data_IF_488823331255
#
_entry.id   IF_488823331255
#
_cell.length_a   1.000
_cell.length_b   1.000
_cell.length_c   1.000
_cell.angle_alpha   90.00
_cell.angle_beta   90.00
_cell.angle_gamma   90.00
#
_symmetry.space_group_name_H-M   'P 1'
#
loop_
_entity.id
_entity.type
_entity.pdbx_description
1 polymer ?
#
# COMPACT_ATOMS: atom_id res chain seq x y z
N UNK A 1 -5.16 8.06 29.95
CA UNK A 1 -5.25 9.15 29.72
C UNK A 1 -3.45 9.55 29.91
N UNK A 2 -2.60 9.84 28.87
CA UNK A 2 -0.77 9.69 28.63
C UNK A 2 -0.99 10.98 28.89
N UNK A 3 0.45 11.27 29.22
CA UNK A 3 0.86 12.91 29.35
C UNK A 3 2.77 12.46 28.74
N UNK A 4 2.94 13.52 27.89
CA UNK A 4 4.10 14.08 27.79
C UNK A 4 4.98 15.47 27.40
N UNK A 5 6.04 15.68 28.09
CA UNK A 5 6.59 17.15 27.55
C UNK A 5 7.62 17.13 26.34
N UNK A 6 7.84 18.02 25.79
CA UNK A 6 8.86 18.41 25.35
C UNK A 6 9.18 20.21 25.12
N UNK A 7 10.22 20.61 25.73
CA UNK A 7 10.18 22.02 25.31
C UNK A 7 9.18 22.70 26.22
N UNK A 8 8.94 23.76 25.64
CA UNK A 8 7.48 23.83 25.93
C UNK A 8 5.96 23.59 24.90
N UNK A 9 6.08 22.05 25.04
CA UNK A 9 4.60 21.44 24.72
C UNK A 9 4.26 20.47 25.36
N UNK A 10 3.39 20.69 25.77
CA UNK A 10 2.52 19.52 26.59
C UNK A 10 1.72 18.60 25.91
N UNK A 11 1.85 17.22 25.64
CA UNK A 11 1.07 16.04 24.83
C UNK A 11 0.25 15.72 25.80
N UNK A 12 -1.23 15.60 25.54
CA UNK A 12 -2.32 14.72 26.79
C UNK A 12 -2.85 13.94 25.43
N UNK A 13 -2.65 12.71 26.52
CA UNK A 13 -3.75 12.10 24.70
C UNK A 13 -4.77 10.98 26.01
N UNK A 14 -6.00 11.48 25.63
CA UNK A 14 -7.23 11.24 25.98
C UNK A 14 -7.79 10.08 25.44
N UNK A 15 -8.56 9.12 25.58
CA UNK A 15 -9.36 7.83 25.21
C UNK A 15 -11.04 9.30 24.42
N UNK A 16 -10.91 8.99 22.89
CA UNK A 16 -11.92 9.91 22.30
C UNK A 16 -13.65 8.36 23.00
N UNK A 17 -14.12 8.82 23.36
CA UNK A 17 -15.62 8.13 23.65
C UNK A 17 -16.46 8.20 22.69
N UNK A 18 -16.31 8.98 21.55
CA UNK A 18 -17.27 9.09 20.40
C UNK A 18 -16.20 8.80 18.92
N UNK A 19 -15.52 7.91 19.29
CA UNK A 19 -14.27 8.18 17.55
C UNK A 19 -14.98 8.05 16.36
N UNK A 20 -14.81 9.09 15.31
CA UNK A 20 -15.33 8.77 14.01
C UNK A 20 -14.62 8.30 13.36
N UNK A 21 -15.21 7.24 12.15
CA UNK A 21 -14.21 6.75 11.26
C UNK A 21 -13.25 7.55 10.41
N UNK A 22 -12.41 7.34 10.47
CA UNK A 22 -10.81 8.53 9.70
C UNK A 22 -10.99 8.30 8.60
N UNK A 23 -11.73 7.35 8.09
CA UNK A 23 -11.65 6.99 6.56
C UNK A 23 -13.22 7.43 5.84
N UNK A 24 -13.89 7.86 6.74
CA UNK A 24 -15.02 9.08 6.42
C UNK A 24 -14.98 10.45 6.09
N UNK A 25 -14.16 10.59 6.88
CA UNK A 25 -13.30 12.19 6.99
C UNK A 25 -12.30 12.86 6.38
N UNK A 26 -12.15 13.53 5.67
CA UNK A 26 -11.10 14.23 4.85
C UNK A 26 -9.41 13.23 4.25
N UNK A 27 -10.15 12.11 4.41
CA UNK A 27 -8.76 11.33 3.57
C UNK A 27 -8.65 10.50 2.57
N UNK A 28 -7.66 11.35 1.73
CA UNK A 28 -7.72 11.61 0.21
C UNK A 28 -6.31 10.45 0.19
N UNK A 29 -6.16 9.29 0.99
CA UNK A 29 -5.44 8.11 0.72
C UNK A 29 -6.15 7.09 0.58
N UNK A 30 -6.51 6.10 -0.51
CA UNK A 30 -6.63 4.92 -0.55
C UNK A 30 -6.27 3.81 -0.28
N UNK A 31 -6.98 2.96 0.57
CA UNK A 31 -6.66 1.62 0.92
C UNK A 31 -7.07 0.49 0.15
N UNK A 32 -6.29 -0.44 -0.34
CA UNK A 32 -6.21 -1.24 -1.29
C UNK A 32 -5.36 -2.71 -0.64
N UNK A 33 -6.53 -3.49 -0.25
CA UNK A 33 -6.46 -4.90 0.29
C UNK A 33 -6.82 -6.05 -0.41
N UNK A 34 -6.02 -7.10 -0.58
CA UNK A 34 -6.67 -8.59 -0.92
C UNK A 34 -6.36 -9.21 0.28
N UNK A 35 -7.42 -10.10 0.38
CA UNK A 35 -7.45 -10.65 1.77
C UNK A 35 -8.50 -11.78 1.71
N UNK A 36 -8.59 -13.26 1.79
CA UNK A 36 -9.20 -14.01 1.48
C UNK A 36 -10.67 -14.31 2.15
N UNK A 37 -10.40 -13.95 3.30
CA UNK A 37 -11.37 -13.74 4.42
C UNK A 37 -11.82 -12.72 5.27
N UNK A 38 -11.03 -11.53 5.20
CA UNK A 38 -11.41 -10.22 5.63
C UNK A 38 -11.59 -9.38 4.12
N UNK A 39 -13.02 -8.34 4.33
CA UNK A 39 -13.27 -7.60 3.56
C UNK A 39 -12.38 -5.96 4.15
N UNK A 40 -11.01 -5.57 3.90
CA UNK A 40 -10.41 -4.43 4.13
C UNK A 40 -9.99 -3.47 3.59
N UNK A 41 -9.79 -2.49 3.65
CA UNK A 41 -9.39 -1.14 3.51
C UNK A 41 -10.70 -0.52 2.69
N UNK A 42 -10.69 -0.06 1.51
CA UNK A 42 -11.98 0.90 0.60
C UNK A 42 -12.02 -0.15 -0.36
N UNK A 43 -13.38 -0.04 -0.82
CA UNK A 43 -14.17 -1.19 -1.80
C UNK A 43 -12.85 -0.64 -3.34
N UNK A 44 -12.58 -1.24 -3.97
CA UNK A 44 -12.15 -1.19 -5.12
C UNK A 44 -12.98 -2.65 -6.23
N UNK A 45 -12.39 -2.63 -7.78
CA UNK A 45 -12.64 -4.09 -8.34
C UNK A 45 -11.58 -4.49 -8.84
N UNK A 46 -10.99 -4.34 -8.41
CA UNK A 46 -9.06 -4.92 -8.73
C UNK A 46 -9.20 -6.31 -8.40
N UNK A 47 -8.94 -7.71 -9.28
CA UNK A 47 -8.82 -8.97 -8.58
C UNK A 47 -7.88 -9.41 -8.01
N UNK A 48 -6.68 -8.91 -8.20
CA UNK A 48 -5.05 -9.02 -7.35
C UNK A 48 -4.96 -7.79 -7.41
N UNK A 49 -3.35 -7.95 -6.81
CA UNK A 49 -2.33 -7.05 -6.74
C UNK A 49 -1.54 -6.78 -8.02
N UNK A 50 -1.45 -7.68 -8.74
CA UNK A 50 -0.81 -7.62 -9.73
C UNK A 50 -1.89 -6.59 -10.97
N UNK A 51 -3.03 -7.07 -10.84
CA UNK A 51 -3.77 -5.82 -11.63
C UNK A 51 -3.98 -4.86 -11.03
N UNK A 52 -4.10 -4.35 -9.50
CA UNK A 52 -3.67 -3.62 -9.14
C UNK A 52 -2.23 -2.73 -9.31
N UNK A 53 -1.18 -3.50 -9.57
CA UNK A 53 0.38 -2.43 -9.60
C UNK A 53 0.25 -2.07 -11.53
N UNK A 54 -0.18 -3.32 -11.99
CA UNK A 54 -0.27 -2.86 -13.52
C UNK A 54 -1.43 -1.92 -14.01
N UNK A 55 -2.45 -1.38 -12.66
CA UNK A 55 -3.15 -0.01 -13.17
C UNK A 55 -2.59 0.91 -13.11
N UNK A 56 -1.57 0.90 -11.87
CA UNK A 56 -0.59 2.74 -11.30
C UNK A 56 0.32 2.48 -11.95
N UNK A 57 1.23 1.35 -12.46
CA UNK A 57 1.81 1.87 -13.55
C UNK A 57 1.46 2.12 -14.46
N UNK A 58 0.79 1.73 -15.62
CA UNK A 58 -0.19 2.14 -17.08
C UNK A 58 -0.77 3.98 -16.25
N UNK A 59 -1.05 4.06 -15.40
CA UNK A 59 -1.44 5.39 -15.33
C UNK A 59 -0.41 6.42 -15.16
N UNK A 60 1.08 5.51 -14.41
CA UNK A 60 2.13 6.04 -14.59
C UNK A 60 3.07 6.73 -15.82
N UNK A 61 3.23 5.73 -16.69
CA UNK A 61 3.72 5.58 -18.12
C UNK A 61 2.58 5.86 -19.19
N UNK A 62 1.34 5.83 -18.89
CA UNK A 62 0.67 5.40 -20.31
C UNK A 62 -0.29 4.89 -20.10
N UNK A 63 -1.58 4.94 -20.13
CA UNK A 63 -3.06 4.31 -20.26
C UNK A 63 -3.25 3.74 -22.08
N UNK A 64 -2.22 3.88 -22.43
CA UNK A 64 -2.15 3.48 -24.17
C UNK A 64 -1.96 2.21 -24.39
N UNK A 65 -1.76 1.92 -26.09
CA UNK A 65 -1.01 0.84 -26.43
C UNK A 65 0.37 0.76 -26.28
N UNK A 66 1.03 1.89 -26.27
CA UNK A 66 2.40 1.96 -25.70
C UNK A 66 3.17 2.24 -24.45
N UNK A 67 1.91 2.12 -23.40
CA UNK A 67 2.13 1.96 -22.16
C UNK A 67 2.10 0.31 -21.89
N UNK A 68 1.43 0.10 -22.56
CA UNK A 68 0.93 -2.02 -22.15
C UNK A 68 2.20 -2.16 -22.60
N UNK A 69 2.77 -1.96 -24.01
CA UNK A 69 4.04 -2.72 -24.55
C UNK A 69 5.19 -2.21 -23.42
N UNK A 70 4.84 -1.29 -23.09
CA UNK A 70 6.20 -0.31 -21.92
C UNK A 70 6.39 -1.18 -21.04
N UNK A 71 4.85 -2.07 -20.60
CA UNK A 71 4.17 -2.61 -19.14
C UNK A 71 5.25 -4.22 -19.11
N UNK A 72 5.15 -4.97 -20.44
CA UNK A 72 5.22 -6.23 -20.99
C UNK A 72 7.06 -6.33 -20.83
N UNK A 73 7.42 -5.19 -21.49
CA UNK A 73 8.69 -5.40 -21.71
C UNK A 73 9.43 -5.27 -20.57
N UNK A 74 8.68 -4.37 -19.33
CA UNK A 74 9.47 -4.24 -18.07
C UNK A 74 9.49 -5.41 -17.54
N UNK A 75 8.11 -6.62 -17.74
CA UNK A 75 8.10 -7.75 -17.24
C UNK A 75 9.39 -8.73 -17.78
N UNK A 76 9.41 -8.85 -19.18
CA UNK A 76 10.29 -9.41 -19.55
C UNK A 76 11.75 -9.16 -19.02
N UNK A 77 12.37 -8.19 -18.95
CA UNK A 77 13.55 -7.52 -18.11
C UNK A 77 13.77 -7.44 -17.27
N UNK A 78 12.80 -8.29 -16.15
CA UNK A 78 12.60 -8.42 -14.97
C UNK A 78 12.81 -9.86 -14.65
N UNK A 79 11.89 -10.93 -15.53
CA UNK A 79 12.36 -12.27 -15.69
C UNK A 79 13.64 -12.54 -15.91
N UNK A 80 14.22 -11.81 -16.81
CA UNK A 80 15.53 -11.94 -17.13
C UNK A 80 16.43 -11.36 -16.23
N UNK A 81 16.28 -10.36 -15.53
CA UNK A 81 17.24 -9.50 -14.25
C UNK A 81 17.14 -10.57 -12.95
N UNK A 82 16.08 -11.14 -12.31
CA UNK A 82 15.56 -11.94 -11.07
C UNK A 82 16.32 -12.98 -11.23
N UNK A 83 17.07 -13.36 -10.04
CA UNK A 83 17.92 -14.73 -10.36
C UNK A 83 16.91 -15.15 -9.29
N UNK A 84 15.78 -14.93 -8.76
CA UNK A 84 15.27 -15.80 -7.50
C UNK A 84 13.92 -16.87 -8.70
N UNK A 85 13.78 -18.01 -7.69
CA UNK A 85 12.99 -18.81 -8.78
C UNK A 85 11.49 -18.11 -9.20
N UNK A 86 10.78 -18.01 -10.51
CA UNK A 86 10.12 -17.69 -11.20
C UNK A 86 8.80 -18.12 -9.80
N UNK A 87 8.23 -17.29 -9.98
CA UNK A 87 7.00 -17.70 -8.15
C UNK A 87 7.35 -18.01 -7.20
N UNK A 88 8.37 -17.79 -6.79
CA UNK A 88 8.49 -17.96 -5.27
C UNK A 88 8.52 -16.46 -4.52
N UNK A 89 8.19 -16.19 -3.03
CA UNK A 89 8.30 -15.25 -2.82
C UNK A 89 9.10 -13.82 -2.86
N UNK A 90 10.42 -14.12 -3.27
CA UNK A 90 11.41 -13.38 -3.35
C UNK A 90 11.64 -12.77 -4.81
N UNK A 91 10.87 -13.77 -5.38
CA UNK A 91 10.97 -13.21 -6.83
C UNK A 91 9.44 -12.55 -7.13
N UNK A 92 8.71 -12.19 -6.26
CA UNK A 92 7.54 -11.91 -6.64
C UNK A 92 7.50 -10.55 -5.45
N UNK A 93 8.42 -10.06 -4.26
CA UNK A 93 8.64 -9.29 -3.73
C UNK A 93 10.08 -8.39 -4.99
N UNK A 94 10.65 -8.91 -5.38
CA UNK A 94 11.81 -7.80 -6.34
C UNK A 94 10.86 -7.47 -7.48
N UNK A 95 10.03 -8.26 -8.69
CA UNK A 95 8.56 -7.93 -9.18
C UNK A 95 8.17 -6.53 -8.64
N UNK A 96 7.62 -6.72 -7.89
CA UNK A 96 6.69 -5.62 -6.69
C UNK A 96 7.62 -4.33 -6.55
N UNK A 97 8.98 -4.26 -5.96
CA UNK A 97 10.01 -3.61 -5.76
C UNK A 97 10.10 -2.99 -6.82
N UNK A 98 10.16 -3.35 -8.28
CA UNK A 98 10.53 -3.01 -9.59
C UNK A 98 9.41 -1.71 -9.70
N UNK A 99 8.36 -2.89 -9.79
CA UNK A 99 7.07 -2.14 -10.49
C UNK A 99 6.76 -0.60 -9.39
N UNK A 100 6.80 -0.52 -8.16
CA UNK A 100 6.46 0.51 -7.37
C UNK A 100 7.79 1.04 -7.80
N UNK A 101 8.96 1.46 -8.42
CA UNK A 101 9.84 2.18 -8.15
C UNK A 101 9.68 3.11 -9.29
N UNK A 102 8.74 2.52 -10.47
CA UNK A 102 7.90 3.68 -11.69
C UNK A 102 6.94 3.92 -10.90
N UNK A 103 5.98 3.52 -10.32
CA UNK A 103 4.72 3.59 -9.95
C UNK A 103 4.70 5.11 -9.19
N UNK A 104 6.33 5.06 -7.79
CA UNK A 104 6.56 6.14 -6.91
C UNK A 104 6.96 7.54 -7.50
N UNK A 105 7.25 7.59 -9.01
CA UNK A 105 7.47 8.93 -10.16
C UNK A 105 6.02 9.75 -9.65
N UNK A 106 4.57 9.15 -10.06
CA UNK A 106 3.28 9.82 -9.68
C UNK A 106 2.75 9.20 -8.60
N UNK A 107 2.78 8.35 -7.46
CA UNK A 107 2.04 8.08 -6.48
C UNK A 107 3.12 7.45 -4.94
N UNK A 108 2.08 8.84 -3.97
CA UNK A 108 2.85 7.97 -3.11
C UNK A 108 2.29 6.79 -2.40
N UNK A 109 3.19 5.56 -1.78
CA UNK A 109 2.48 4.01 -1.95
C UNK A 109 3.13 4.15 -0.01
N UNK A 110 2.22 3.42 0.79
CA UNK A 110 2.82 2.84 1.92
C UNK A 110 2.31 1.60 2.06
N UNK A 111 3.34 0.10 2.25
CA UNK A 111 2.23 -1.36 2.32
C UNK A 111 1.51 -1.27 3.58
N UNK A 112 0.45 -2.10 3.59
CA UNK A 112 -0.17 -2.30 4.99
C UNK A 112 -0.43 -3.58 5.28
N UNK A 113 -0.03 -3.84 6.29
CA UNK A 113 -0.16 -5.21 6.91
C UNK A 113 -0.93 -5.35 7.99
N UNK A 114 -1.74 -6.96 8.39
CA UNK A 114 -2.39 -7.07 8.71
C UNK A 114 -1.50 -8.08 10.33
N UNK A 115 -2.36 -7.93 11.25
CA UNK A 115 -2.10 -9.10 12.33
C UNK A 115 -3.25 -9.19 12.54
N UNK A 116 -3.69 -10.90 12.42
CA UNK A 116 -4.73 -11.35 13.10
C UNK A 116 -4.63 -12.24 14.52
N UNK A 117 -4.63 -12.01 15.47
CA UNK A 117 -4.20 -12.67 16.40
C UNK A 117 -5.38 -12.35 17.87
N UNK A 118 -6.44 -12.90 17.66
CA UNK A 118 -7.86 -12.70 18.95
C UNK A 118 -8.50 -11.08 18.29
N UNK A 119 -8.11 -11.07 17.66
CA UNK A 119 -8.35 -9.56 16.46
C UNK A 119 -7.71 -9.06 15.54
N UNK A 120 -8.17 -8.01 14.78
CA UNK A 120 -7.32 -7.74 13.45
C UNK A 120 -6.65 -6.62 13.67
N UNK A 121 -5.76 -5.89 13.77
CA UNK A 121 -5.26 -4.71 13.43
C UNK A 121 -4.19 -4.80 12.26
N UNK A 122 -3.87 -3.35 11.74
CA UNK A 122 -3.68 -2.82 10.87
C UNK A 122 -2.63 -2.00 10.95
N UNK A 123 -1.10 -1.71 10.19
CA UNK A 123 -0.53 -0.66 10.40
C UNK A 123 0.48 -0.59 8.69
N UNK A 124 1.41 0.62 8.54
CA UNK A 124 2.34 0.46 7.57
C UNK A 124 3.73 0.14 7.52
N UNK A 125 3.69 -0.44 8.88
CA UNK A 125 5.78 -1.07 9.99
C UNK A 125 5.86 -2.22 9.73
N UNK A 126 4.06 -2.49 9.68
CA UNK A 126 4.74 -4.39 9.63
C UNK A 126 4.77 -4.87 11.67
N UNK A 127 4.52 -5.74 11.76
CA UNK A 127 4.54 -6.63 12.73
C UNK A 127 6.07 -7.29 13.24
N UNK A 128 5.77 -7.68 14.37
CA UNK A 128 7.23 -8.81 15.24
C UNK A 128 6.83 -10.20 14.78
N UNK A 129 5.24 -10.26 14.81
CA UNK A 129 5.05 -12.02 14.76
C UNK A 129 5.13 -12.15 13.51
N UNK A 130 5.64 -12.89 12.46
CA UNK A 130 5.90 -13.44 10.94
C UNK A 130 4.34 -14.40 11.18
N UNK A 131 4.32 -15.20 12.10
CA UNK A 131 2.89 -16.05 11.80
C UNK A 131 1.54 -15.57 11.91
N UNK A 132 1.27 -14.62 12.45
CA UNK A 132 -0.13 -13.75 12.65
C UNK A 132 -0.07 -12.63 11.60
N UNK A 133 1.22 -12.57 11.20
CA UNK A 133 0.86 -11.06 10.22
C UNK A 133 1.55 -11.36 8.70
N UNK A 134 1.20 -10.50 7.57
CA UNK A 134 1.76 -10.10 6.50
C UNK A 134 0.76 -8.99 6.11
N UNK A 135 2.03 -8.94 4.88
CA UNK A 135 1.02 -7.90 3.88
C UNK A 135 -0.01 -8.35 3.44
N UNK A 136 -0.96 -7.39 3.46
CA UNK A 136 -2.57 -7.00 2.80
C UNK A 136 -2.62 -6.17 1.50
N UNK A 137 -1.72 -5.34 1.33
CA UNK A 137 -2.00 -4.20 0.40
C UNK A 137 -1.13 -3.60 0.68
N UNK A 138 -1.81 -1.92 0.12
CA UNK A 138 -1.12 -0.98 0.09
C UNK A 138 -1.98 0.60 0.58
N UNK A 139 -1.92 1.12 1.12
CA UNK A 139 -2.44 2.71 1.13
C UNK A 139 -1.52 3.50 -0.10
N UNK A 140 -2.09 4.30 -0.79
CA UNK A 140 -1.94 5.33 -2.04
C UNK A 140 -2.56 6.66 -1.92
N UNK A 141 -2.05 7.82 -2.38
CA UNK A 141 -2.38 8.95 -2.87
C UNK A 141 -1.59 9.65 -4.32
N UNK A 142 -2.60 10.09 -5.03
CA UNK A 142 -1.32 10.52 -6.57
C UNK A 142 -0.85 11.77 -5.60
N UNK A 143 0.48 12.22 -6.41
CA UNK A 143 1.12 13.29 -5.64
C UNK A 143 0.91 14.54 -6.20
N UNK A 144 -0.33 14.47 -7.08
CA UNK A 144 -1.22 15.71 -7.31
C UNK A 144 -2.14 15.75 -6.34
N UNK A 145 -2.51 14.76 -6.15
CA UNK A 145 -3.73 15.22 -4.50
C UNK A 145 -2.72 15.80 -3.71
N UNK A 146 -2.13 14.87 -3.48
CA UNK A 146 -1.01 15.22 -1.95
C UNK A 146 -1.04 16.92 -1.60
N UNK A 147 -0.74 16.93 -3.01
CA UNK A 147 0.28 18.67 -3.34
C UNK A 147 -1.17 19.62 -3.12
N UNK A 148 -2.13 19.72 -3.64
CA UNK A 148 -3.30 20.09 -3.57
C UNK A 148 -4.42 20.36 -2.13
N UNK A 149 -3.67 19.21 -1.19
CA UNK A 149 -4.16 18.73 -0.05
C UNK A 149 -3.50 19.83 0.95
N UNK A 150 -2.33 20.00 0.15
CA UNK A 150 -0.73 20.38 1.63
C UNK A 150 -0.08 21.76 0.56
#
# INVERSE_FOLDING_TARGET
MLTATRGPYLLVVQQDDSPFNPREDDNFGKMVCFHRQYSLGDHHNYIDKDDFLRDLYLKTVGDDERGAHRYERALDLMNYKIKAPFGSPDYERQVDERLMKVISQKYLMLPLYLYDHSGITMNTTGFSCPWDSGQVGWIYASKEDALREF
#
